data_IF_269716494962
#
_entry.id   IF_269716494962
#
_cell.length_a   1.000
_cell.length_b   1.000
_cell.length_c   1.000
_cell.angle_alpha   90.00
_cell.angle_beta   90.00
_cell.angle_gamma   90.00
#
_symmetry.space_group_name_H-M   'P 1'
#
loop_
_entity.id
_entity.type
_entity.pdbx_description
1 polymer ?
#
# COMPACT_ATOMS: atom_id res chain seq x y z
N UNK A 1 -70.35 -39.90 55.71
CA UNK A 1 -69.14 -39.57 54.65
C UNK A 1 -68.36 -38.37 54.93
N UNK A 2 -67.35 -38.34 54.54
CA UNK A 2 -66.96 -37.57 53.01
C UNK A 2 -67.54 -36.65 51.96
N UNK A 3 -66.92 -35.97 52.12
CA UNK A 3 -66.18 -35.27 51.08
C UNK A 3 -64.93 -34.42 51.54
N UNK A 4 -64.12 -35.06 50.40
CA UNK A 4 -62.38 -34.47 50.47
C UNK A 4 -62.59 -33.48 49.53
N UNK A 5 -62.01 -32.35 49.48
CA UNK A 5 -62.27 -30.93 48.65
C UNK A 5 -60.67 -30.82 49.27
N UNK A 6 -59.56 -31.14 48.39
CA UNK A 6 -58.39 -30.75 48.00
C UNK A 6 -58.23 -29.17 46.71
N UNK A 7 -58.18 -28.69 47.53
CA UNK A 7 -57.67 -26.99 46.97
C UNK A 7 -56.95 -27.11 46.08
N UNK A 8 -56.46 -26.96 44.99
CA UNK A 8 -55.03 -27.14 44.24
C UNK A 8 -54.66 -25.12 44.54
N UNK A 9 -53.59 -25.32 45.50
CA UNK A 9 -52.66 -24.07 45.21
C UNK A 9 -51.77 -23.99 44.04
N UNK A 10 -52.24 -23.51 43.02
CA UNK A 10 -50.97 -22.79 41.57
C UNK A 10 -50.00 -22.16 42.02
N UNK A 11 -49.32 -22.95 42.38
CA UNK A 11 -47.67 -22.07 43.32
C UNK A 11 -46.68 -21.80 41.50
N UNK A 12 -46.75 -20.78 41.19
CA UNK A 12 -46.18 -20.29 39.65
C UNK A 12 -44.78 -21.07 40.19
N UNK A 13 -44.11 -21.90 39.33
CA UNK A 13 -42.30 -22.12 39.49
C UNK A 13 -41.90 -21.28 38.20
N UNK A 14 -41.34 -20.46 38.54
CA UNK A 14 -40.08 -19.74 37.85
C UNK A 14 -38.69 -20.43 37.73
N UNK A 15 -38.35 -20.73 36.77
CA UNK A 15 -37.03 -21.28 36.32
C UNK A 15 -36.43 -20.85 35.64
N UNK A 16 -35.04 -20.45 36.48
CA UNK A 16 -33.86 -19.02 35.52
C UNK A 16 -32.63 -19.69 35.43
N UNK A 17 -32.07 -19.73 34.19
CA UNK A 17 -30.70 -20.44 33.48
C UNK A 17 -29.44 -19.48 34.57
N UNK A 18 -28.55 -19.95 34.50
CA UNK A 18 -27.30 -19.38 35.21
C UNK A 18 -25.92 -20.04 34.49
N UNK A 19 -25.01 -19.02 34.32
CA UNK A 19 -23.91 -18.70 33.71
C UNK A 19 -22.12 -18.02 34.54
N UNK A 20 -22.20 -18.77 35.74
CA UNK A 20 -21.11 -18.05 36.43
C UNK A 20 -19.95 -18.16 35.70
N UNK A 21 -18.83 -16.99 36.23
CA UNK A 21 -17.31 -17.08 36.06
C UNK A 21 -16.98 -17.38 37.11
N UNK A 22 -15.75 -17.90 37.27
CA UNK A 22 -14.89 -18.11 38.72
C UNK A 22 -15.48 -18.21 39.85
N UNK A 23 -16.94 -19.02 39.96
CA UNK A 23 -17.31 -19.35 41.11
C UNK A 23 -18.12 -20.62 41.26
N UNK A 24 -18.11 -21.55 42.84
CA UNK A 24 -18.79 -22.41 42.58
C UNK A 24 -20.62 -22.54 43.06
N UNK A 25 -20.75 -21.13 42.96
CA UNK A 25 -22.21 -20.39 43.23
C UNK A 25 -22.30 -19.17 42.13
N UNK A 26 -22.79 -19.36 40.89
CA UNK A 26 -22.80 -18.70 39.97
C UNK A 26 -24.95 -18.30 40.47
N UNK A 27 -24.09 -17.63 40.18
CA UNK A 27 -25.44 -15.77 40.44
C UNK A 27 -26.68 -15.65 39.77
N UNK A 28 -27.71 -15.37 40.17
CA UNK A 28 -28.92 -15.60 39.76
C UNK A 28 -29.59 -15.10 38.69
N UNK A 29 -29.52 -14.36 37.37
CA UNK A 29 -28.68 -13.15 37.28
C UNK A 29 -26.70 -13.48 37.08
N UNK A 30 -26.87 -14.32 36.12
CA UNK A 30 -25.43 -14.98 35.08
C UNK A 30 -26.12 -15.18 33.97
N UNK A 31 -25.57 -14.63 33.30
CA UNK A 31 -26.23 -14.77 31.48
C UNK A 31 -25.07 -13.71 31.40
N UNK A 32 -24.24 -14.12 30.11
CA UNK A 32 -23.92 -13.12 28.82
C UNK A 32 -24.21 -12.55 27.68
N UNK A 33 -25.31 -11.71 27.96
CA UNK A 33 -26.28 -10.50 27.39
C UNK A 33 -25.27 -9.31 26.78
N UNK A 34 -25.23 -9.29 26.12
CA UNK A 34 -24.43 -8.20 25.05
C UNK A 34 -25.17 -7.54 24.19
N UNK A 35 -26.01 -6.54 24.48
CA UNK A 35 -27.12 -5.75 23.79
C UNK A 35 -26.18 -4.37 23.29
N UNK A 36 -26.79 -3.88 22.25
CA UNK A 36 -26.32 -2.86 21.21
C UNK A 36 -27.23 -1.23 21.18
N UNK A 37 -28.26 -2.00 22.05
CA UNK A 37 -29.26 -0.37 21.84
C UNK A 37 -28.82 0.69 21.95
N UNK A 38 -28.46 1.39 21.41
CA UNK A 38 -28.43 3.08 21.05
C UNK A 38 -28.59 3.91 19.90
N UNK A 39 -29.48 4.76 19.40
CA UNK A 39 -29.77 5.58 18.42
C UNK A 39 -28.65 5.84 17.36
N UNK A 40 -27.56 5.61 17.70
CA UNK A 40 -26.51 6.07 17.14
C UNK A 40 -24.91 4.62 16.99
N UNK A 41 -25.83 3.44 16.74
CA UNK A 41 -25.12 2.16 16.10
C UNK A 41 -23.81 1.62 17.10
N UNK A 42 -23.07 1.81 18.16
CA UNK A 42 -22.66 1.36 18.78
C UNK A 42 -22.48 1.37 20.69
N UNK A 43 -21.99 -0.33 20.99
CA UNK A 43 -22.43 -0.67 21.91
C UNK A 43 -22.47 -2.19 21.76
N UNK A 44 -21.30 -3.12 22.71
CA UNK A 44 -20.84 -4.41 22.91
C UNK A 44 -19.90 -4.90 23.57
N UNK A 45 -19.17 -6.04 23.35
CA UNK A 45 -18.14 -6.10 24.07
C UNK A 45 -16.90 -5.68 23.12
N UNK A 46 -16.18 -4.66 23.83
CA UNK A 46 -14.19 -4.06 23.32
C UNK A 46 -13.68 -5.24 24.11
N UNK A 47 -12.87 -6.00 23.09
CA UNK A 47 -11.60 -6.17 23.11
C UNK A 47 -10.86 -5.42 23.39
N UNK A 48 -9.59 -5.83 24.16
CA UNK A 48 -8.43 -4.91 24.63
C UNK A 48 -8.09 -5.03 23.32
N UNK A 49 -7.49 -4.03 22.37
CA UNK A 49 -6.37 -4.37 21.02
C UNK A 49 -5.74 -3.52 20.94
N UNK A 50 -4.28 -4.54 20.30
CA UNK A 50 -2.85 -3.89 20.91
C UNK A 50 -2.27 -5.06 19.72
N UNK A 51 -1.04 -4.24 19.87
CA UNK A 51 0.19 -4.48 19.01
C UNK A 51 0.74 -6.20 18.98
N UNK A 52 0.93 -6.77 18.10
CA UNK A 52 2.02 -8.12 19.15
C UNK A 52 2.82 -8.13 19.45
N UNK A 53 4.22 -6.89 19.30
CA UNK A 53 4.60 -6.41 20.60
C UNK A 53 4.30 -6.28 21.83
N UNK A 54 3.10 -5.43 21.68
CA UNK A 54 2.64 -5.39 23.37
C UNK A 54 2.47 -5.99 23.70
N UNK A 55 1.76 -7.30 23.07
CA UNK A 55 1.56 -8.89 23.43
C UNK A 55 2.09 -9.31 24.60
N UNK A 56 4.07 -9.11 24.24
CA UNK A 56 4.56 -9.77 24.86
C UNK A 56 4.95 -9.18 26.68
N UNK A 57 4.10 -8.07 26.57
CA UNK A 57 4.29 -7.30 27.92
C UNK A 57 2.87 -7.72 28.67
N UNK A 58 2.24 -8.61 28.66
CA UNK A 58 1.12 -8.52 28.81
C UNK A 58 1.34 -9.86 30.33
N UNK A 59 1.70 -9.90 31.03
CA UNK A 59 1.45 -10.56 32.80
C UNK A 59 0.53 -11.35 32.48
N UNK A 60 0.91 -12.86 31.93
CA UNK A 60 -0.01 -14.00 32.06
C UNK A 60 0.75 -15.12 33.44
N UNK A 61 -0.12 -15.68 33.97
CA UNK A 61 -0.28 -16.71 34.56
C UNK A 61 -1.30 -17.37 34.36
N UNK A 62 -1.41 -19.14 35.36
CA UNK A 62 -2.34 -19.67 34.87
C UNK A 62 -3.35 -19.36 35.86
N UNK A 63 -3.62 -17.84 36.09
CA UNK A 63 -4.91 -17.37 36.82
C UNK A 63 -5.55 -16.81 35.54
N UNK A 64 -4.73 -16.49 34.84
CA UNK A 64 -4.74 -15.30 33.36
C UNK A 64 -5.80 -16.51 32.31
N UNK A 65 -6.57 -17.84 32.94
CA UNK A 65 -6.69 -18.53 31.65
C UNK A 65 -8.33 -18.03 31.22
N UNK A 66 -8.75 -17.99 29.81
CA UNK A 66 -9.59 -17.15 29.05
C UNK A 66 -9.53 -15.56 29.26
N UNK A 67 -8.44 -15.21 29.68
CA UNK A 67 -7.97 -13.85 28.90
C UNK A 67 -7.96 -13.41 27.52
N UNK A 68 -9.14 -12.50 26.86
CA UNK A 68 -9.23 -12.17 25.88
C UNK A 68 -8.57 -11.13 25.22
N UNK A 69 -7.85 -10.79 24.01
CA UNK A 69 -7.02 -10.16 23.36
C UNK A 69 -7.57 -10.10 22.03
N UNK A 70 -7.18 -8.76 20.64
CA UNK A 70 -7.28 -8.52 20.10
C UNK A 70 -5.99 -7.78 19.24
N UNK A 71 -5.58 -8.78 18.25
CA UNK A 71 -3.89 -8.66 18.15
C UNK A 71 -3.60 -8.34 17.20
N UNK A 72 -3.04 -7.37 16.98
CA UNK A 72 -2.49 -6.54 15.08
C UNK A 72 -1.53 -7.20 15.35
N UNK A 73 -1.00 -7.85 14.01
CA UNK A 73 0.24 -8.33 13.66
C UNK A 73 0.55 -7.29 12.69
N UNK A 74 2.49 -7.13 12.39
CA UNK A 74 2.97 -6.43 11.33
C UNK A 74 2.62 -7.03 9.76
N UNK A 75 1.78 -7.76 9.72
CA UNK A 75 1.26 -8.64 8.43
C UNK A 75 0.29 -8.49 8.32
N UNK A 76 -0.32 -7.21 9.06
CA UNK A 76 -1.80 -6.40 8.86
C UNK A 76 -3.03 -7.86 9.66
N UNK A 77 -2.67 -8.74 9.51
CA UNK A 77 -3.72 -9.82 10.30
C UNK A 77 -4.13 -9.43 11.56
N UNK A 78 -5.40 -9.46 11.40
CA UNK A 78 -5.72 -9.30 13.20
C UNK A 78 -6.80 -10.35 13.96
N UNK A 79 -5.85 -10.72 14.84
CA UNK A 79 -6.37 -12.14 15.58
C UNK A 79 -7.18 -11.55 16.82
N UNK A 80 -8.64 -12.30 16.94
CA UNK A 80 -8.85 -12.58 18.27
C UNK A 80 -8.17 -13.73 19.23
N UNK A 81 -7.44 -13.56 19.91
CA UNK A 81 -6.64 -14.54 20.91
C UNK A 81 -6.62 -14.58 21.78
N UNK A 82 -7.07 -15.79 22.77
CA UNK A 82 -7.60 -16.12 23.94
C UNK A 82 -6.31 -17.15 24.71
N UNK A 83 -5.56 -16.61 26.22
CA UNK A 83 -4.65 -17.03 26.89
C UNK A 83 -4.90 -18.26 27.52
N UNK A 84 -4.36 -19.14 27.07
CA UNK A 84 -4.79 -21.23 27.90
C UNK A 84 -3.43 -20.77 29.11
N UNK A 85 -3.92 -20.54 30.16
CA UNK A 85 -3.08 -21.01 31.38
C UNK A 85 -2.91 -21.96 31.66
N UNK A 86 -3.52 -23.12 31.15
CA UNK A 86 -3.08 -24.69 31.39
C UNK A 86 -2.07 -24.95 30.49
N UNK A 87 -1.80 -24.76 29.06
CA UNK A 87 -0.35 -24.34 28.36
C UNK A 87 0.44 -23.44 28.49
N UNK A 88 0.09 -22.52 29.11
CA UNK A 88 0.97 -21.30 29.21
C UNK A 88 1.16 -20.50 27.71
N UNK A 89 0.32 -20.11 26.92
CA UNK A 89 0.49 -19.62 25.74
C UNK A 89 -1.19 -19.13 25.17
N UNK A 90 -0.58 -18.22 24.11
CA UNK A 90 -2.19 -17.24 23.52
C UNK A 90 -2.38 -18.30 22.04
N UNK A 91 -3.62 -18.84 22.47
CA UNK A 91 -4.60 -20.07 20.89
C UNK A 91 -5.09 -18.49 20.21
N UNK A 92 -5.02 -18.25 18.70
CA UNK A 92 -5.77 -17.96 18.42
C UNK A 92 -7.26 -18.41 17.77
N UNK A 93 -8.30 -17.76 18.17
CA UNK A 93 -9.94 -18.16 18.25
C UNK A 93 -10.03 -17.75 16.57
N UNK A 94 -9.98 -16.53 15.89
CA UNK A 94 -10.11 -16.36 14.65
C UNK A 94 -9.23 -15.27 14.25
N UNK A 95 -8.65 -15.00 13.36
CA UNK A 95 -8.45 -14.14 12.54
C UNK A 95 -9.00 -13.45 10.89
N UNK A 96 -8.88 -12.25 11.24
CA UNK A 96 -9.19 -11.21 10.39
C UNK A 96 -8.03 -10.74 9.38
N UNK A 97 -7.82 -11.91 7.76
CA UNK A 97 -7.18 -11.41 7.00
C UNK A 97 -7.55 -9.98 6.32
N UNK A 98 -7.46 -8.78 6.52
CA UNK A 98 -8.33 -7.66 6.03
C UNK A 98 -7.13 -7.67 4.78
N UNK A 99 -7.66 -7.87 3.51
CA UNK A 99 -7.30 -7.54 1.87
C UNK A 99 -6.67 -6.12 2.04
N UNK A 100 -5.77 -6.13 1.53
CA UNK A 100 -5.30 -4.69 1.41
C UNK A 100 -6.17 -3.43 0.95
N UNK A 101 -5.95 -2.13 1.12
CA UNK A 101 -7.03 -1.26 0.74
C UNK A 101 -5.96 -0.73 -0.18
N UNK A 102 -6.93 -0.34 -1.55
CA UNK A 102 -6.23 0.59 -2.70
C UNK A 102 -6.64 1.63 -2.31
N UNK A 103 -5.54 2.69 -1.74
CA UNK A 103 -5.60 3.90 -1.63
C UNK A 103 -5.04 4.84 -2.52
N UNK A 104 -4.69 4.57 -3.74
CA UNK A 104 -4.56 4.86 -5.57
C UNK A 104 -4.47 4.01 -6.09
N UNK A 105 -4.60 3.86 -7.47
CA UNK A 105 -4.47 3.30 -8.69
C UNK A 105 -4.21 4.28 -10.14
N UNK A 106 -3.17 4.13 -11.13
CA UNK A 106 -3.30 4.14 -12.16
C UNK A 106 -2.91 3.39 -13.13
N UNK A 107 -3.86 3.38 -14.11
CA UNK A 107 -3.51 2.55 -15.10
C UNK A 107 -3.86 3.10 -16.57
N UNK A 108 -3.28 4.20 -16.68
CA UNK A 108 -3.84 5.35 -17.95
C UNK A 108 -4.79 5.10 -18.81
N UNK A 109 -5.59 3.97 -18.92
CA UNK A 109 -6.95 3.63 -20.04
C UNK A 109 -7.67 4.45 -19.91
N UNK A 110 -8.10 5.25 -19.01
CA UNK A 110 -9.26 5.93 -19.02
C UNK A 110 -8.80 7.45 -19.70
N UNK A 111 -7.34 7.81 -20.21
CA UNK A 111 -7.62 8.88 -20.99
C UNK A 111 -7.47 8.75 -22.04
N UNK A 112 -7.53 9.94 -23.21
CA UNK A 112 -7.66 9.64 -24.91
C UNK A 112 -5.77 9.38 -24.68
N UNK A 113 -5.33 8.67 -26.05
CA UNK A 113 -4.20 8.84 -26.77
C UNK A 113 -3.59 10.39 -26.70
N UNK A 114 -2.63 10.98 -26.54
CA UNK A 114 -1.42 11.76 -26.70
C UNK A 114 -1.83 12.38 -25.05
N UNK A 115 -2.33 12.16 -24.27
CA UNK A 115 -2.73 12.78 -22.89
C UNK A 115 -1.12 13.00 -22.20
N UNK A 116 -1.03 14.20 -22.41
CA UNK A 116 0.71 14.17 -21.30
C UNK A 116 1.52 16.07 -22.16
N UNK A 117 1.96 15.84 -22.44
CA UNK A 117 2.83 16.82 -22.67
C UNK A 117 4.43 16.64 -24.29
N UNK A 118 4.21 17.32 -24.56
CA UNK A 118 4.68 17.25 -25.69
C UNK A 118 5.52 18.69 -25.88
N UNK A 119 6.35 19.33 -27.10
CA UNK A 119 6.75 20.68 -27.43
C UNK A 119 6.15 21.60 -27.35
N UNK A 120 4.56 21.55 -27.59
CA UNK A 120 3.72 22.49 -27.61
C UNK A 120 3.08 22.88 -26.29
N UNK A 121 3.57 22.12 -25.31
CA UNK A 121 2.49 22.26 -23.75
C UNK A 121 1.74 20.74 -23.30
N UNK A 122 1.13 21.22 -22.77
CA UNK A 122 0.04 20.23 -22.62
C UNK A 122 -1.04 19.74 -24.04
N UNK A 123 -1.34 18.72 -23.72
CA UNK A 123 -1.81 17.68 -24.69
C UNK A 123 -2.80 16.90 -24.16
N UNK A 124 -3.85 16.07 -25.20
CA UNK A 124 -4.93 15.48 -25.05
C UNK A 124 -5.38 15.99 -24.17
N UNK A 125 -5.78 15.43 -22.67
CA UNK A 125 -6.52 15.49 -21.65
C UNK A 125 -6.01 16.40 -20.92
N UNK A 126 -4.49 16.38 -20.83
CA UNK A 126 -3.42 17.42 -19.95
C UNK A 126 -3.46 19.00 -20.02
N UNK A 127 -3.78 19.84 -18.86
CA UNK A 127 -3.77 19.16 -17.50
C UNK A 127 -4.97 19.20 -17.12
N UNK A 128 -5.82 19.48 -18.22
CA UNK A 128 -7.23 19.85 -17.89
C UNK A 128 -8.35 19.00 -17.29
N UNK A 129 -8.13 17.76 -17.41
CA UNK A 129 -9.09 16.50 -16.57
C UNK A 129 -8.47 15.27 -16.01
N UNK A 130 -6.86 15.99 -16.07
CA UNK A 130 -5.80 15.21 -15.60
C UNK A 130 -5.99 15.37 -13.82
N UNK A 131 -6.14 14.99 -12.88
CA UNK A 131 -5.79 15.16 -11.55
C UNK A 131 -5.33 14.12 -10.66
N UNK A 132 -4.90 13.38 -11.28
CA UNK A 132 -4.65 11.82 -10.29
C UNK A 132 -2.34 12.23 -10.47
N UNK A 133 -1.96 12.78 -11.76
CA UNK A 133 -0.72 13.03 -11.79
C UNK A 133 0.11 14.72 -12.24
N UNK A 134 0.95 14.98 -12.50
CA UNK A 134 1.55 15.76 -12.77
C UNK A 134 2.76 15.83 -13.66
N UNK A 135 2.90 15.83 -14.63
CA UNK A 135 4.50 15.98 -15.82
C UNK A 135 4.85 17.39 -15.70
N UNK A 136 6.56 17.46 -14.91
CA UNK A 136 7.26 18.46 -15.03
C UNK A 136 8.61 18.13 -15.88
N UNK A 137 8.69 19.51 -16.90
CA UNK A 137 9.92 18.80 -17.65
C UNK A 137 11.06 20.14 -17.21
N UNK A 138 11.88 19.09 -16.36
CA UNK A 138 12.85 19.74 -15.70
C UNK A 138 13.49 21.28 -16.00
N UNK A 139 14.00 20.91 -17.46
CA UNK A 139 14.95 21.69 -18.32
C UNK A 139 14.17 22.44 -19.38
N UNK A 140 13.35 22.19 -19.90
CA UNK A 140 12.59 22.90 -20.83
C UNK A 140 12.97 22.38 -22.06
N UNK A 141 13.38 20.82 -22.25
CA UNK A 141 14.23 20.01 -23.04
C UNK A 141 13.37 19.74 -24.62
N UNK A 142 11.93 19.15 -24.23
CA UNK A 142 11.35 19.03 -25.46
C UNK A 142 11.27 19.40 -26.75
N UNK A 143 11.54 18.93 -27.67
CA UNK A 143 11.73 19.39 -28.89
C UNK A 143 11.07 19.10 -30.11
N UNK A 144 10.71 19.38 -31.20
CA UNK A 144 9.93 18.95 -32.04
C UNK A 144 9.73 17.37 -32.49
N UNK A 145 8.88 17.02 -32.21
CA UNK A 145 7.88 15.38 -32.11
C UNK A 145 8.33 14.87 -30.90
N UNK A 146 9.37 15.39 -29.73
CA UNK A 146 8.96 14.46 -28.81
C UNK A 146 8.50 14.74 -27.58
N UNK A 147 7.71 13.64 -26.61
CA UNK A 147 6.84 13.40 -25.81
C UNK A 147 6.53 13.00 -24.92
N UNK A 148 5.77 13.05 -24.01
CA UNK A 148 5.76 12.14 -22.18
C UNK A 148 4.12 12.16 -22.44
N UNK A 149 3.18 11.29 -23.44
CA UNK A 149 2.12 11.17 -23.29
C UNK A 149 1.57 9.58 -23.34
N UNK A 150 0.33 9.39 -23.07
CA UNK A 150 -0.68 8.41 -22.41
C UNK A 150 -0.49 7.54 -24.55
N UNK A 151 -0.21 6.06 -24.94
CA UNK A 151 -0.11 5.59 -25.73
C UNK A 151 -0.52 4.66 -25.74
N UNK A 152 -2.08 3.93 -26.73
CA UNK A 152 -2.54 2.54 -25.95
C UNK A 152 -2.64 1.98 -24.75
N UNK A 153 -3.05 2.66 -23.97
CA UNK A 153 -3.30 2.72 -22.70
C UNK A 153 -2.10 2.54 -21.54
N UNK A 154 -0.95 3.07 -22.24
CA UNK A 154 0.41 3.48 -20.52
C UNK A 154 0.63 4.96 -20.83
N UNK A 155 1.79 5.16 -19.99
CA UNK A 155 2.77 6.61 -20.12
C UNK A 155 3.21 6.03 -20.92
N UNK A 156 3.56 6.84 -21.93
CA UNK A 156 4.93 6.65 -22.92
C UNK A 156 5.94 7.78 -22.84
N UNK A 157 7.22 7.74 -22.84
CA UNK A 157 8.19 8.46 -22.85
C UNK A 157 8.95 8.59 -24.29
N UNK A 158 9.41 9.49 -24.93
CA UNK A 158 10.02 9.18 -26.02
C UNK A 158 11.09 10.60 -26.49
N UNK A 159 12.42 10.42 -26.84
CA UNK A 159 13.03 11.77 -27.37
C UNK A 159 13.54 12.56 -26.01
N UNK A 160 13.33 12.52 -24.74
CA UNK A 160 12.75 13.50 -23.58
C UNK A 160 13.66 14.45 -23.96
N UNK A 161 15.15 14.83 -23.86
CA UNK A 161 16.27 15.29 -24.73
C UNK A 161 16.71 16.40 -23.21
N UNK A 162 16.56 15.71 -21.78
CA UNK A 162 16.77 15.92 -20.61
C UNK A 162 15.56 15.19 -19.80
N UNK A 163 15.93 15.23 -18.27
CA UNK A 163 14.79 14.12 -17.37
C UNK A 163 13.23 15.20 -17.07
N UNK A 164 12.67 14.37 -17.26
CA UNK A 164 10.96 14.76 -17.31
C UNK A 164 10.58 13.95 -15.47
N UNK A 165 9.88 14.58 -14.63
CA UNK A 165 9.08 14.07 -13.59
C UNK A 165 7.82 13.97 -13.88
N UNK A 166 7.32 12.69 -13.77
CA UNK A 166 6.09 12.52 -13.32
C UNK A 166 5.94 12.35 -11.61
N UNK A 167 5.04 12.90 -11.27
CA UNK A 167 4.79 12.96 -9.92
C UNK A 167 3.02 12.82 -9.50
N UNK A 168 2.47 11.64 -9.15
CA UNK A 168 1.34 11.58 -8.49
C UNK A 168 0.88 12.76 -7.49
N UNK A 169 -0.44 12.76 -7.48
CA UNK A 169 -1.51 13.48 -6.26
C UNK A 169 -0.34 13.18 -5.56
N UNK A 170 -0.97 14.27 -4.17
CA UNK A 170 -0.58 13.82 -2.34
C UNK A 170 -1.66 12.63 -2.40
N UNK A 171 -1.01 11.22 -2.11
CA UNK A 171 -1.71 10.25 -1.74
C UNK A 171 -2.47 10.25 -0.47
N UNK A 172 -3.28 10.23 0.15
CA UNK A 172 -3.59 10.02 2.10
C UNK A 172 -3.80 8.67 2.48
N UNK A 173 -2.42 8.48 2.96
CA UNK A 173 -2.16 7.11 3.83
C UNK A 173 -2.23 7.19 5.38
N UNK A 174 -3.25 8.23 6.11
CA UNK A 174 -3.62 8.21 7.59
C UNK A 174 -4.01 7.31 7.87
N UNK A 175 -3.72 6.92 9.04
CA UNK A 175 -4.23 5.87 10.01
C UNK A 175 -3.43 4.12 9.47
N UNK A 176 -3.50 4.13 8.23
CA UNK A 176 -2.61 2.80 7.48
C UNK A 176 -1.62 2.55 8.20
N UNK A 177 -0.69 1.32 8.20
CA UNK A 177 0.58 1.00 8.50
C UNK A 177 1.35 0.11 7.31
N UNK A 178 2.45 -0.16 7.45
CA UNK A 178 3.14 -0.76 6.37
C UNK A 178 2.81 -0.89 4.90
N UNK A 179 2.09 0.42 4.89
CA UNK A 179 1.84 0.84 3.22
C UNK A 179 3.14 0.40 2.06
N UNK A 180 2.50 -0.14 0.90
CA UNK A 180 3.49 -0.47 0.06
C UNK A 180 2.75 0.25 -1.29
N UNK A 181 3.68 0.11 -2.48
CA UNK A 181 3.30 0.90 -3.68
C UNK A 181 3.92 -0.23 -4.69
N UNK A 182 3.58 -0.62 -5.89
CA UNK A 182 4.22 -1.09 -7.04
C UNK A 182 3.64 0.07 -8.15
N UNK A 183 4.67 -0.38 -9.42
CA UNK A 183 4.83 -0.07 -10.93
C UNK A 183 4.95 -0.51 -11.47
N UNK A 184 4.59 -0.99 -12.71
CA UNK A 184 5.30 -1.68 -13.75
C UNK A 184 5.96 -0.40 -14.86
N UNK A 185 7.46 -0.98 -14.88
CA UNK A 185 8.10 0.16 -15.75
C UNK A 185 8.86 -0.85 -16.92
N UNK A 186 8.60 -0.28 -17.75
CA UNK A 186 9.43 -1.25 -19.36
C UNK A 186 10.01 0.20 -19.98
N UNK A 187 10.73 -0.25 -21.19
CA UNK A 187 10.94 0.23 -21.95
C UNK A 187 11.67 -0.86 -23.53
N UNK A 188 12.04 0.14 -24.64
CA UNK A 188 12.29 -0.36 -25.88
C UNK A 188 13.14 0.71 -26.47
N UNK A 189 13.59 0.25 -27.63
CA UNK A 189 14.70 0.94 -28.81
C UNK A 189 16.20 1.02 -28.32
N UNK A 190 16.80 1.49 -28.64
CA UNK A 190 18.35 1.59 -28.45
C UNK A 190 19.06 2.37 -27.22
N UNK A 191 18.28 1.94 -26.30
CA UNK A 191 18.59 2.49 -24.87
C UNK A 191 19.96 1.93 -24.18
N UNK A 192 20.60 3.07 -23.63
CA UNK A 192 22.17 3.34 -23.34
C UNK A 192 22.27 3.83 -21.67
N UNK A 193 23.31 3.54 -21.34
CA UNK A 193 23.85 3.78 -19.75
C UNK A 193 25.21 3.67 -19.65
N UNK A 194 26.50 5.00 -19.93
CA UNK A 194 27.45 4.93 -19.65
C UNK A 194 27.78 5.54 -17.49
N UNK A 195 28.44 4.68 -16.87
CA UNK A 195 28.39 4.83 -15.47
C UNK A 195 29.38 5.85 -15.42
N UNK A 196 30.63 6.19 -16.45
CA UNK A 196 31.90 7.11 -16.38
C UNK A 196 31.15 8.30 -16.49
N UNK A 197 29.61 8.96 -17.05
CA UNK A 197 28.85 9.95 -17.17
C UNK A 197 27.84 10.64 -16.51
N UNK A 198 28.06 9.93 -15.71
CA UNK A 198 26.52 9.79 -14.65
C UNK A 198 26.52 11.37 -13.51
N UNK A 199 27.71 12.21 -13.32
CA UNK A 199 28.12 13.37 -12.87
C UNK A 199 27.13 14.29 -14.14
N UNK A 200 26.90 13.98 -15.36
CA UNK A 200 26.46 15.07 -16.58
C UNK A 200 24.78 13.88 -16.84
N UNK A 201 24.55 13.21 -16.00
CA UNK A 201 23.05 12.49 -16.49
C UNK A 201 21.84 13.46 -17.32
N UNK A 202 21.46 14.39 -16.60
CA UNK A 202 20.53 15.53 -17.12
C UNK A 202 20.85 16.46 -18.33
N UNK A 203 22.13 16.13 -18.76
CA UNK A 203 22.49 16.46 -20.06
C UNK A 203 23.26 16.17 -20.90
N UNK A 204 23.03 14.75 -21.31
CA UNK A 204 24.35 13.84 -21.93
C UNK A 204 23.47 12.92 -22.61
N UNK A 205 23.34 13.14 -23.93
CA UNK A 205 23.03 12.11 -24.98
C UNK A 205 24.17 11.14 -25.00
N UNK A 206 23.79 10.10 -24.09
CA UNK A 206 24.44 8.62 -23.88
C UNK A 206 24.11 7.66 -22.64
N UNK A 207 23.26 8.46 -22.02
CA UNK A 207 23.06 7.98 -20.22
C UNK A 207 21.07 8.25 -20.79
N UNK A 208 20.36 6.91 -20.71
CA UNK A 208 18.91 6.71 -20.48
C UNK A 208 18.93 6.21 -19.47
N UNK A 209 17.55 6.22 -18.64
CA UNK A 209 17.58 5.96 -16.58
C UNK A 209 16.09 6.01 -16.53
N UNK A 210 15.74 5.26 -15.74
CA UNK A 210 14.76 5.55 -14.89
C UNK A 210 15.14 5.68 -13.43
N UNK A 211 14.09 6.31 -12.68
CA UNK A 211 14.27 6.62 -10.83
C UNK A 211 13.31 7.10 -10.81
N UNK A 212 12.67 5.74 -9.76
CA UNK A 212 11.40 5.99 -8.86
C UNK A 212 11.72 6.35 -6.91
N UNK A 213 11.58 7.32 -7.12
CA UNK A 213 11.40 8.36 -5.55
C UNK A 213 10.17 8.44 -4.99
N UNK A 214 9.99 7.74 -4.01
CA UNK A 214 8.88 8.35 -2.93
C UNK A 214 9.34 9.53 -1.90
N UNK A 215 7.82 10.65 -1.87
CA UNK A 215 8.38 11.86 -0.34
C UNK A 215 7.03 10.74 0.46
N UNK A 216 7.49 10.62 1.75
CA UNK A 216 6.53 10.97 3.18
C UNK A 216 6.44 12.27 3.53
N UNK A 217 5.41 12.54 3.91
CA UNK A 217 4.87 13.80 4.75
C UNK A 217 5.67 15.26 4.18
N UNK A 218 6.09 15.08 3.12
CA UNK A 218 6.23 16.61 2.02
C UNK A 218 8.11 16.32 2.77
N UNK A 219 8.27 15.52 3.31
CA UNK A 219 9.72 15.07 3.04
C UNK A 219 10.36 15.21 1.79
N UNK A 220 11.79 15.39 1.52
CA UNK A 220 12.67 15.16 0.29
C UNK A 220 12.30 14.15 -0.14
N UNK A 221 12.76 14.00 -1.33
CA UNK A 221 12.36 12.33 -2.38
C UNK A 221 13.64 11.73 -1.61
N UNK A 222 13.28 10.22 -1.83
CA UNK A 222 14.24 9.58 -1.80
C UNK A 222 14.30 8.53 -2.62
N UNK A 223 15.41 8.13 -3.36
CA UNK A 223 15.13 7.29 -4.49
C UNK A 223 15.15 5.53 -4.23
N UNK A 224 14.50 5.00 -4.91
CA UNK A 224 15.05 3.59 -4.56
C UNK A 224 16.01 3.23 -5.53
N UNK A 225 17.43 2.64 -5.19
CA UNK A 225 18.40 2.98 -5.87
C UNK A 225 18.75 1.40 -6.24
N UNK A 226 19.57 0.77 -7.32
CA UNK A 226 19.71 -0.87 -7.35
C UNK A 226 18.34 -1.80 -7.48
N UNK A 227 17.34 -1.17 -7.93
CA UNK A 227 16.06 -2.00 -7.80
C UNK A 227 16.44 -3.60 -8.77
N UNK A 228 16.52 -4.88 -7.60
CA UNK A 228 16.22 -5.75 -8.05
C UNK A 228 18.07 -6.33 -8.89
N UNK A 229 19.03 -4.99 -8.35
CA UNK A 229 20.25 -5.44 -9.03
C UNK A 229 20.49 -5.13 -10.72
N UNK A 230 19.11 -4.05 -11.08
CA UNK A 230 18.76 -3.77 -12.48
C UNK A 230 19.15 -2.44 -12.61
N UNK A 231 20.15 -2.15 -11.38
CA UNK A 231 20.41 -0.43 -11.22
C UNK A 231 21.98 0.01 -11.56
N UNK A 232 22.17 0.98 -10.20
CA UNK A 232 23.03 1.26 -9.86
C UNK A 232 22.76 1.87 -7.92
N UNK A 233 23.77 2.46 -8.08
CA UNK A 233 23.83 3.41 -6.61
C UNK A 233 23.07 5.08 -6.83
N UNK A 234 22.90 5.21 -8.11
CA UNK A 234 22.21 6.09 -8.20
C UNK A 234 21.22 6.09 -9.10
N UNK A 235 20.63 5.45 -9.45
CA UNK A 235 19.43 5.06 -10.43
C UNK A 235 19.07 4.08 -9.88
N UNK A 236 17.38 3.72 -10.08
CA UNK A 236 16.37 2.64 -9.83
C UNK A 236 16.54 1.46 -11.00
N UNK A 237 16.38 1.38 -12.67
CA UNK A 237 16.46 0.66 -13.35
C UNK A 237 17.57 1.72 -14.69
N UNK A 238 18.13 0.62 -15.22
CA UNK A 238 19.13 0.72 -16.27
C UNK A 238 19.29 0.48 -17.39
N UNK A 239 19.12 0.58 -18.46
CA UNK A 239 20.07 0.43 -19.79
C UNK A 239 21.07 -1.27 -19.59
N UNK A 240 21.02 -2.19 -19.91
CA UNK A 240 22.52 -2.97 -19.63
C UNK A 240 23.99 -2.65 -20.13
N UNK A 241 24.67 -1.98 -19.58
CA UNK A 241 25.81 -1.49 -19.96
C UNK A 241 27.08 -2.31 -20.77
N UNK A 242 26.58 -2.79 -22.10
CA UNK A 242 28.06 -3.38 -22.77
C UNK A 242 29.36 -3.30 -22.82
N UNK A 243 30.12 -3.02 -21.74
CA UNK A 243 31.35 -2.83 -22.01
C UNK A 243 32.41 -2.31 -22.96
N UNK A 244 32.53 -1.78 -23.78
CA UNK A 244 33.08 -1.94 -24.69
C UNK A 244 33.40 -0.98 -26.21
N UNK A 245 31.69 -0.23 -26.18
CA UNK A 245 31.35 0.49 -27.06
C UNK A 245 30.77 1.74 -26.50
N UNK A 246 30.42 3.26 -27.06
CA UNK A 246 29.06 3.65 -27.29
C UNK A 246 28.18 2.87 -28.11
N UNK A 247 26.79 2.48 -28.44
CA UNK A 247 25.70 2.01 -28.90
C UNK A 247 25.24 0.70 -28.47
N UNK A 248 24.19 1.23 -28.16
CA UNK A 248 22.82 0.01 -27.49
C UNK A 248 23.11 -0.96 -26.42
N UNK A 249 22.58 -0.65 -25.30
CA UNK A 249 21.99 -1.90 -24.71
C UNK A 249 20.68 -2.74 -25.29
N UNK A 250 21.38 -3.67 -25.44
CA UNK A 250 20.41 -4.78 -26.45
C UNK A 250 19.08 -5.36 -25.37
N UNK A 251 18.59 -4.35 -24.03
CA UNK A 251 17.51 -4.72 -23.29
C UNK A 251 17.43 -3.65 -22.84
N UNK A 252 16.39 -2.98 -21.81
CA UNK A 252 15.84 -2.51 -20.80
C UNK A 252 15.59 -3.62 -19.90
N UNK A 253 15.56 -4.11 -18.25
CA UNK A 253 15.29 -4.16 -17.42
C UNK A 253 13.77 -4.13 -16.97
N UNK A 254 12.69 -4.20 -17.87
CA UNK A 254 11.51 -4.39 -17.53
C UNK A 254 11.24 -5.01 -16.19
N UNK A 255 10.93 -4.41 -15.32
CA UNK A 255 10.21 -4.97 -13.67
C UNK A 255 9.16 -3.84 -12.92
N UNK A 256 8.92 -4.69 -12.38
CA UNK A 256 7.77 -4.11 -11.53
C UNK A 256 8.80 -3.67 -10.18
N UNK A 257 8.44 -2.70 -10.10
CA UNK A 257 9.04 -1.74 -8.82
C UNK A 257 8.34 -1.71 -7.97
N UNK A 258 8.39 -2.64 -6.82
CA UNK A 258 8.04 -2.55 -5.60
C UNK A 258 8.50 -1.99 -4.21
N UNK A 259 8.04 -1.21 -3.30
CA UNK A 259 8.50 -1.00 -1.97
C UNK A 259 7.24 -1.17 -1.37
N UNK A 260 8.25 -1.33 0.54
CA UNK A 260 6.94 -1.67 1.15
C UNK A 260 7.72 -1.03 3.04
N UNK A 261 6.99 -0.87 3.75
CA UNK A 261 7.06 -0.76 5.20
C UNK A 261 6.99 0.72 4.91
N UNK A 262 6.65 1.59 4.38
CA UNK A 262 6.08 2.88 4.51
C UNK A 262 5.07 3.39 5.78
N UNK A 263 4.84 4.12 6.17
CA UNK A 263 4.09 5.28 7.19
C UNK A 263 4.28 6.25 7.27
N UNK A 264 3.32 7.24 7.63
CA UNK A 264 2.59 8.63 7.56
C UNK A 264 1.85 9.03 7.24
N UNK A 265 1.19 10.21 6.62
CA UNK A 265 0.14 10.79 6.89
C UNK A 265 -0.28 10.97 5.49
N UNK A 266 1.00 11.55 4.78
CA UNK A 266 0.83 11.28 2.84
C UNK A 266 1.87 10.82 1.91
N UNK A 267 1.52 10.82 1.09
CA UNK A 267 2.53 9.96 -0.21
C UNK A 267 2.53 10.52 -1.31
N UNK A 268 4.13 11.30 -1.85
CA UNK A 268 4.19 11.19 -3.52
C UNK A 268 4.92 10.28 -4.32
N UNK A 269 4.79 9.28 -4.71
CA UNK A 269 5.42 9.22 -5.64
C UNK A 269 6.08 9.73 -6.86
N UNK A 270 7.11 10.03 -7.38
CA UNK A 270 8.31 10.13 -8.36
C UNK A 270 8.71 9.19 -9.61
N UNK A 271 8.37 9.28 -10.70
CA UNK A 271 9.03 8.77 -11.58
C UNK A 271 9.53 9.58 -12.48
N UNK A 272 10.98 9.40 -12.66
CA UNK A 272 12.04 10.18 -13.31
C UNK A 272 12.40 9.68 -14.23
N UNK A 273 12.61 9.82 -15.32
CA UNK A 273 12.68 9.60 -16.87
C UNK A 273 13.58 10.58 -17.39
N UNK A 274 14.43 9.47 -18.33
CA UNK A 274 15.03 10.47 -19.84
C UNK A 274 15.63 9.50 -20.74
N UNK A 275 14.96 9.58 -22.01
CA UNK A 275 15.83 9.61 -23.38
C UNK A 275 16.36 10.40 -24.55
N UNK A 276 16.78 9.80 -25.12
CA UNK A 276 18.22 11.03 -26.19
C UNK A 276 17.77 10.84 -27.60
N UNK A 277 16.90 9.40 -28.05
CA UNK A 277 16.30 9.53 -29.39
C UNK A 277 15.68 8.81 -29.88
N UNK A 278 14.26 9.75 -30.93
CA UNK A 278 13.58 9.28 -31.36
C UNK A 278 12.63 7.69 -31.63
N UNK A 279 13.83 6.96 -31.37
CA UNK A 279 13.83 5.27 -31.46
C UNK A 279 13.65 5.00 -30.00
N UNK A 280 14.27 5.05 -29.05
CA UNK A 280 14.06 4.95 -27.73
C UNK A 280 12.49 5.11 -27.07
N UNK A 281 12.42 4.81 -25.94
CA UNK A 281 11.39 4.64 -25.51
C UNK A 281 11.06 3.93 -23.83
N UNK A 282 10.69 4.98 -22.72
CA UNK A 282 10.10 4.63 -21.38
C UNK A 282 8.78 4.14 -20.95
N UNK A 283 8.10 3.14 -20.48
CA UNK A 283 6.46 2.92 -20.49
C UNK A 283 6.42 3.05 -19.22
N UNK A 284 4.90 3.12 -18.31
CA UNK A 284 5.05 3.23 -16.72
C UNK A 284 3.62 3.21 -16.98
N UNK A 285 3.03 2.05 -16.24
CA UNK A 285 1.87 1.73 -16.44
C UNK A 285 1.43 0.29 -14.51
N UNK A 286 0.21 0.42 -14.33
CA UNK A 286 -0.07 -0.63 -13.18
C UNK A 286 0.46 0.31 -11.80
N UNK A 287 0.60 1.59 -11.72
CA UNK A 287 0.55 2.27 -10.55
C UNK A 287 -0.21 1.60 -9.21
N UNK A 288 0.08 1.36 -8.35
CA UNK A 288 -0.93 0.53 -7.27
C UNK A 288 -0.26 1.25 -5.90
N UNK A 289 -1.22 1.91 -4.58
CA UNK A 289 -0.40 1.89 -3.26
C UNK A 289 -1.52 1.36 -2.74
N UNK A 290 -1.55 0.44 -2.04
CA UNK A 290 -1.94 -0.80 -0.83
C UNK A 290 -1.87 -0.13 0.70
N UNK A 291 -2.35 -0.10 1.40
CA UNK A 291 -2.65 0.41 3.33
C UNK A 291 -3.09 -0.80 3.95
N UNK A 292 -2.47 -0.64 5.05
CA UNK A 292 -2.93 -2.17 5.60
C UNK A 292 -2.93 -2.18 7.19
#
# INVERSE_FOLDING_TARGET
MKYFKTLFILIPFMISAQVGVNTDSPHPSTVLDIDSNNTINFGGLLIPSILEAQKSLVLTTIESEGTLLFVTYPSGVRCLEIYDGTQNVWQKINCLNLDPVILYSEDFESYVDGTGINSSGGSGDYPSSVSKWILNDVLGSLASSDYVETQSGVLEANDTNGPIQFDTQSIDITGYSNISFSLDISGSGTLEYNPSLHATDDTNMVNDYVNVSYSVDNSPFVTITDFNGNGNVNHTLLPYYVSGGAGSAPYFPNDTVVFTGLSGSSLVIRVQFQNWAGDEFFYIDNIEVLGN
#
